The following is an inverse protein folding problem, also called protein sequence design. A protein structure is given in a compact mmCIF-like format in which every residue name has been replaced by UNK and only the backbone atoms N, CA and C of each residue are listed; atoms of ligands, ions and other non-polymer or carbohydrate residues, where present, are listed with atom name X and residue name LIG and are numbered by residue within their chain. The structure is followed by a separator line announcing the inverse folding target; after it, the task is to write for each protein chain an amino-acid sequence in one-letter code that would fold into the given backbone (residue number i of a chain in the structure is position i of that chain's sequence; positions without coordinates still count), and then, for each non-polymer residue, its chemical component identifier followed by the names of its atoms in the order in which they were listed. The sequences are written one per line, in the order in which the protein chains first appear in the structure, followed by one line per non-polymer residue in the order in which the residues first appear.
data_IF_147404040506
#
_entry.id   IF_147404040506
#
_cell.length_a   1.000
_cell.length_b   1.000
_cell.length_c   1.000
_cell.angle_alpha   90.00
_cell.angle_beta   90.00
_cell.angle_gamma   90.00
#
_symmetry.space_group_name_H-M   'P 1'
#
loop_
_entity.id
_entity.type
_entity.pdbx_description
1 polymer ?
#
# COMPACT_ATOMS: atom_id res chain seq x y z
N UNK A 1 18.50 8.59 1.32
CA UNK A 1 17.61 7.92 1.35
C UNK A 1 17.48 6.65 0.42
N UNK A 2 17.73 5.84 0.57
CA UNK A 2 17.49 4.56 -0.36
C UNK A 2 16.33 3.99 -0.91
N UNK A 3 15.65 4.07 -2.26
CA UNK A 3 14.50 3.38 -2.65
C UNK A 3 14.43 2.02 -3.02
N UNK A 4 13.25 1.51 -2.54
CA UNK A 4 13.02 0.38 -3.28
C UNK A 4 11.44 -0.16 -4.19
N UNK A 5 11.40 -0.71 -5.09
CA UNK A 5 10.55 -0.97 -5.51
C UNK A 5 9.79 -2.29 -6.12
N UNK A 6 8.87 -2.84 -5.40
CA UNK A 6 8.53 -3.81 -5.63
C UNK A 6 7.63 -4.44 -6.27
N UNK A 7 8.09 -5.52 -7.22
CA UNK A 7 7.44 -5.96 -8.26
C UNK A 7 6.69 -7.02 -8.14
N UNK A 8 5.62 -6.94 -8.34
CA UNK A 8 4.46 -8.53 -8.28
C UNK A 8 4.13 -8.84 -9.76
N UNK A 9 4.71 -10.16 -10.48
CA UNK A 9 4.08 -10.91 -11.29
C UNK A 9 3.67 -11.61 -11.22
N UNK A 10 2.41 -11.82 -11.97
CA UNK A 10 1.29 -13.15 -12.44
C UNK A 10 0.51 -12.87 -11.40
N UNK A 11 -0.44 -14.05 -11.30
CA UNK A 11 -1.55 -14.26 -10.40
C UNK A 11 -1.15 -14.67 -9.04
N UNK A 12 0.14 -15.50 -8.70
CA UNK A 12 0.68 -15.65 -7.54
C UNK A 12 1.07 -14.54 -6.96
N UNK A 13 2.01 -13.60 -7.61
CA UNK A 13 2.65 -12.30 -7.14
C UNK A 13 2.14 -11.36 -7.08
N UNK A 14 1.13 -10.83 -7.60
CA UNK A 14 0.21 -9.82 -7.20
C UNK A 14 -0.82 -10.15 -6.33
N UNK A 15 -1.35 -11.89 -6.00
CA UNK A 15 -1.90 -12.02 -4.74
C UNK A 15 -1.06 -12.17 -3.36
N UNK A 16 0.04 -12.63 -3.57
CA UNK A 16 0.91 -12.45 -2.23
C UNK A 16 1.06 -10.64 -2.06
N UNK A 17 1.47 -10.15 -3.19
CA UNK A 17 1.73 -8.36 -3.10
C UNK A 17 0.77 -7.84 -2.53
N UNK A 18 -0.52 -7.98 -3.10
CA UNK A 18 -1.67 -7.47 -1.95
C UNK A 18 -1.44 -8.12 -0.81
N UNK A 19 -1.42 -8.98 -0.10
CA UNK A 19 -1.49 -9.40 1.21
C UNK A 19 -0.04 -8.51 1.60
N UNK A 20 1.10 -8.10 1.47
CA UNK A 20 1.91 -8.29 1.93
C UNK A 20 1.97 -6.52 2.27
N UNK A 21 1.20 -5.71 1.41
CA UNK A 21 1.08 -4.44 1.26
C UNK A 21 0.23 -4.09 2.19
N UNK A 22 -1.36 -5.06 2.39
CA UNK A 22 -2.14 -5.36 3.43
C UNK A 22 -1.17 -5.01 4.68
N UNK A 23 -0.21 -6.02 5.23
CA UNK A 23 0.11 -6.22 6.21
C UNK A 23 1.23 -4.99 6.34
N UNK A 24 1.88 -4.28 5.69
CA UNK A 24 2.59 -2.50 5.20
C UNK A 24 2.00 -1.88 6.30
N UNK A 25 1.09 -1.88 5.48
CA UNK A 25 -0.22 -1.00 5.63
C UNK A 25 -0.68 -0.52 7.31
N UNK A 26 -0.89 -1.62 7.78
CA UNK A 26 -1.57 -2.18 9.14
C UNK A 26 -0.13 -1.71 10.40
N UNK A 27 0.96 -2.24 9.70
CA UNK A 27 2.37 -2.20 10.73
C UNK A 27 2.61 -0.62 10.77
N UNK A 28 2.67 0.05 9.43
CA UNK A 28 2.86 1.27 9.72
C UNK A 28 1.60 2.48 10.42
N UNK A 29 0.36 1.76 10.35
CA UNK A 29 -0.66 2.49 10.65
C UNK A 29 -1.16 3.60 9.20
N UNK A 30 -0.69 3.22 8.18
CA UNK A 30 -1.18 3.73 7.22
C UNK A 30 -2.89 3.37 6.93
N UNK A 31 -4.03 3.87 7.10
CA UNK A 31 -5.07 3.60 6.47
C UNK A 31 -4.89 3.08 5.06
N UNK A 32 -6.61 2.64 4.50
CA UNK A 32 -6.73 1.98 3.05
C UNK A 32 -7.03 3.11 1.85
N UNK A 33 -6.81 4.47 2.04
CA UNK A 33 -7.16 5.67 1.89
C UNK A 33 -5.86 6.51 1.49
N UNK A 34 -4.41 5.89 2.16
CA UNK A 34 -3.24 6.18 2.51
C UNK A 34 -3.08 6.84 3.66
N UNK A 35 -3.38 7.59 4.01
CA UNK A 35 -3.49 8.43 5.09
C UNK A 35 -3.06 7.74 6.42
N UNK A 36 -1.75 8.74 7.35
CA UNK A 36 -1.04 7.93 8.74
C UNK A 36 -1.91 9.40 9.41
N UNK A 37 -2.87 8.69 10.50
CA UNK A 37 -2.88 9.59 11.75
C UNK A 37 -1.82 9.86 12.29
N UNK A 38 -2.26 11.35 13.01
CA UNK A 38 -1.53 12.05 13.40
C UNK A 38 -1.27 11.80 14.74
N UNK A 39 -2.09 10.81 15.62
CA UNK A 39 -1.62 10.06 17.06
C UNK A 39 -0.66 8.64 16.28
N UNK A 40 -0.58 8.36 15.37
CA UNK A 40 0.88 7.61 15.23
C UNK A 40 1.83 7.95 14.49
N UNK A 41 1.94 9.56 14.00
CA UNK A 41 3.32 10.21 14.26
C UNK A 41 4.00 9.82 15.72
N UNK A 42 3.20 9.25 16.83
CA UNK A 42 4.51 9.22 17.91
C UNK A 42 5.51 8.25 17.37
N UNK A 43 6.15 9.23 17.09
CA UNK A 43 8.34 8.39 16.80
C UNK A 43 8.72 8.84 15.33
N UNK A 44 8.99 10.64 16.06
CA UNK A 44 10.05 11.13 15.22
C UNK A 44 11.24 10.40 15.35
N UNK A 45 11.20 9.17 14.16
CA UNK A 45 12.73 8.67 13.94
C UNK A 45 12.44 7.49 13.21
N UNK A 46 11.26 7.07 12.05
CA UNK A 46 12.03 6.15 11.12
C UNK A 46 11.81 6.61 9.61
N UNK A 47 12.01 7.69 9.01
CA UNK A 47 12.14 7.86 7.62
C UNK A 47 12.36 6.53 6.75
N UNK A 48 12.62 5.40 7.42
CA UNK A 48 13.13 4.02 6.82
C UNK A 48 11.69 3.49 6.08
N UNK A 49 10.75 3.70 6.38
CA UNK A 49 9.60 3.59 5.70
C UNK A 49 9.48 3.86 4.43
N UNK A 50 9.53 5.26 4.30
CA UNK A 50 9.95 5.87 3.40
C UNK A 50 10.81 5.36 1.85
N UNK A 51 11.76 4.21 2.02
CA UNK A 51 12.09 3.45 1.19
C UNK A 51 11.05 2.65 0.51
N UNK A 52 10.44 2.16 1.19
CA UNK A 52 8.90 1.03 0.47
C UNK A 52 7.64 2.54 -0.23
N UNK A 53 7.50 3.53 0.62
CA UNK A 53 6.29 4.57 0.28
C UNK A 53 6.49 5.61 0.03
N UNK A 54 6.23 6.63 -1.11
CA UNK A 54 6.35 7.70 -1.63
C UNK A 54 5.36 8.65 -0.81
N UNK A 55 5.40 9.89 -0.64
CA UNK A 55 4.51 10.70 -0.29
C UNK A 55 4.04 11.81 -0.79
N UNK A 56 3.26 12.07 -1.03
CA UNK A 56 2.46 13.06 -1.84
C UNK A 56 1.98 14.11 -1.52
N UNK A 57 2.05 15.69 -1.69
CA UNK A 57 1.92 16.85 -1.09
C UNK A 57 0.56 17.10 -0.28
N UNK A 58 -0.07 15.99 -0.74
CA UNK A 58 -1.75 15.63 0.22
C UNK A 58 -1.67 14.73 1.52
N UNK A 59 -0.45 14.10 1.76
CA UNK A 59 -0.15 13.43 3.24
C UNK A 59 -0.56 12.31 2.59
N UNK A 60 -0.59 11.80 1.62
CA UNK A 60 -1.37 10.36 1.31
C UNK A 60 0.26 9.70 1.29
N UNK A 61 0.49 8.41 1.69
CA UNK A 61 1.47 7.31 1.22
C UNK A 61 1.28 6.98 0.56
N UNK A 62 2.14 6.08 -0.86
CA UNK A 62 1.75 5.55 -1.83
C UNK A 62 3.01 4.42 -2.31
N UNK A 63 2.53 3.49 -2.24
CA UNK A 63 3.39 1.94 -2.32
C UNK A 63 4.28 2.13 -3.37
N UNK A 64 5.63 1.74 -3.33
CA UNK A 64 6.31 2.15 -4.66
C UNK A 64 6.16 0.82 -5.15
N UNK A 65 5.11 0.37 -5.33
CA UNK A 65 4.66 -1.36 -6.01
C UNK A 65 4.13 -0.93 -7.47
N UNK A 66 4.62 -2.01 -8.39
CA UNK A 66 3.98 -2.26 -9.45
C UNK A 66 3.48 -3.83 -9.68
N UNK A 67 2.20 -3.83 -10.35
CA UNK A 67 1.73 -5.53 -9.96
C UNK A 67 1.02 -5.46 -11.90
N UNK A 68 1.90 -6.73 -12.32
CA UNK A 68 2.05 -7.34 -13.30
C UNK A 68 0.95 -8.38 -13.80
N UNK A 69 0.13 -8.55 -14.60
CA UNK A 69 -0.51 -10.05 -15.19
C UNK A 69 -1.07 -9.87 -15.77
N UNK A 70 -0.93 -10.99 -16.71
CA UNK A 70 -1.81 -11.03 -18.45
C UNK A 70 -3.15 -11.44 -18.33
N UNK A 71 -3.53 -11.48 -17.26
CA UNK A 71 -4.82 -11.42 -16.70
C UNK A 71 -5.29 -10.42 -16.62
N UNK A 72 -6.78 -10.03 -16.43
CA UNK A 72 -7.38 -8.98 -16.21
C UNK A 72 -7.82 -9.35 -14.27
N UNK A 73 -8.64 -10.29 -13.98
CA UNK A 73 -9.12 -10.59 -13.67
C UNK A 73 -8.75 -10.00 -11.58
N UNK A 74 -7.39 -10.82 -11.53
CA UNK A 74 -6.39 -10.60 -10.33
C UNK A 74 -6.15 -9.26 -10.15
N UNK A 75 -5.74 -8.53 -10.94
CA UNK A 75 -5.40 -6.67 -11.17
C UNK A 75 -6.62 -6.24 -10.76
N UNK A 76 -7.92 -6.74 -11.37
CA UNK A 76 -9.08 -5.80 -10.34
C UNK A 76 -9.18 -6.16 -9.04
N UNK A 77 -8.93 -7.07 -8.48
CA UNK A 77 -9.30 -7.03 -7.28
C UNK A 77 -8.26 -6.36 -6.36
N UNK A 78 -7.24 -6.07 -7.02
CA UNK A 78 -6.33 -4.98 -6.47
C UNK A 78 -6.15 -3.52 -6.73
N UNK A 79 -7.31 -3.17 -7.62
CA UNK A 79 -7.49 -1.96 -7.77
C UNK A 79 -9.08 -1.76 -7.53
N UNK A 80 -9.87 -2.55 -7.58
CA UNK A 80 -11.26 -2.25 -6.70
C UNK A 80 -11.48 -1.24 -5.27
N UNK A 81 -11.63 -0.29 -5.36
CA UNK A 81 -12.60 0.16 -4.00
C UNK A 81 -13.08 -1.04 -3.19
N UNK A 82 -12.35 -0.25 -2.05
CA UNK A 82 -13.09 -1.51 -0.99
C UNK A 82 -14.46 -1.64 -1.14
N UNK A 83 -15.69 -2.39 -1.23
CA UNK A 83 -16.84 -2.06 -1.00
C UNK A 83 -17.23 -1.26 0.25
N UNK A 84 -17.18 0.02 0.11
CA UNK A 84 -17.91 0.88 0.78
C UNK A 84 -19.00 0.30 1.81
N UNK A 85 -18.76 -0.72 2.42
CA UNK A 85 -20.34 -1.29 3.34
C UNK A 85 -21.26 -0.12 3.56
N UNK A 86 -22.08 -0.18 3.29
CA UNK A 86 -23.29 0.85 3.29
C UNK A 86 -23.08 0.71 5.16
N UNK A 87 -23.63 1.99 5.88
CA UNK A 87 -24.03 2.19 6.93
C UNK A 87 -25.05 1.14 7.74
N UNK A 88 -24.78 0.10 8.32
CA UNK A 88 -25.71 -0.45 8.98
C UNK A 88 -26.43 -0.03 9.77
#
# INVERSE_FOLDING_TARGET
QRECISIHVGQAGVQIGNACWELYCLEHGIQPDGQMPSDKAIGGGDDSFNTFFSETGAGKHVPRAVFVDLEPTVIASVVAPAPVSPPC
#
